data_IF_222080998694
#
_entry.id   IF_222080998694
#
_cell.length_a   1.000
_cell.length_b   1.000
_cell.length_c   1.000
_cell.angle_alpha   90.00
_cell.angle_beta   90.00
_cell.angle_gamma   90.00
#
_symmetry.space_group_name_H-M   'P 1'
#
loop_
_entity.id
_entity.type
_entity.pdbx_description
1 polymer ?
#
# COMPACT_ATOMS: atom_id res chain seq x y z
N UNK A 1 -9.08 83.94 -18.92
CA UNK A 1 -10.60 83.38 -19.80
C UNK A 1 -10.05 82.06 -20.53
N UNK A 2 -10.67 80.93 -19.86
CA UNK A 2 -10.26 79.64 -20.06
C UNK A 2 -8.83 78.87 -20.33
N UNK A 3 -8.79 77.52 -20.13
CA UNK A 3 -9.46 76.46 -20.29
C UNK A 3 -8.84 75.40 -19.38
N UNK A 4 -9.53 74.58 -18.80
CA UNK A 4 -9.76 73.45 -18.40
C UNK A 4 -8.28 72.47 -19.12
N UNK A 5 -7.78 71.74 -17.72
CA UNK A 5 -6.96 69.91 -17.86
C UNK A 5 -7.67 69.61 -17.10
N UNK A 6 -8.05 67.88 -17.17
CA UNK A 6 -8.43 66.90 -16.62
C UNK A 6 -7.55 66.44 -15.82
N UNK A 7 -7.73 66.36 -14.51
CA UNK A 7 -7.09 65.08 -13.76
C UNK A 7 -8.22 64.17 -13.43
N UNK A 8 -7.72 62.12 -14.23
CA UNK A 8 -8.24 61.65 -13.80
C UNK A 8 -7.73 61.02 -12.50
N UNK A 9 -8.57 60.95 -11.76
CA UNK A 9 -8.49 59.82 -10.39
C UNK A 9 -8.91 58.29 -10.81
N UNK A 10 -7.46 57.46 -10.98
CA UNK A 10 -8.00 56.71 -11.34
C UNK A 10 -8.32 55.71 -9.72
N UNK A 11 -9.32 55.17 -9.46
CA UNK A 11 -9.48 54.46 -8.25
C UNK A 11 -8.93 53.05 -8.13
N UNK A 12 -7.95 52.84 -7.95
CA UNK A 12 -7.00 51.68 -7.38
C UNK A 12 -7.56 51.07 -6.29
N UNK A 13 -9.07 50.58 -6.32
CA UNK A 13 -9.20 49.53 -5.82
C UNK A 13 -8.07 48.08 -4.93
N UNK A 14 -7.60 48.29 -3.86
CA UNK A 14 -6.55 47.68 -3.32
C UNK A 14 -7.70 46.45 -3.27
N UNK A 15 -7.18 45.10 -4.30
CA UNK A 15 -7.74 44.06 -4.63
C UNK A 15 -7.12 42.91 -3.09
N UNK A 16 -7.57 43.30 -2.16
CA UNK A 16 -7.81 42.68 -0.87
C UNK A 16 -7.36 40.55 -1.63
N UNK A 17 -6.23 40.76 -2.08
CA UNK A 17 -5.98 39.15 -2.24
C UNK A 17 -5.64 38.59 -1.21
N UNK A 18 -7.70 38.10 0.09
CA UNK A 18 -6.82 36.92 0.84
C UNK A 18 -5.96 35.59 0.10
N UNK A 19 -4.74 35.63 0.80
CA UNK A 19 -3.99 34.61 0.50
C UNK A 19 -5.16 33.11 1.09
N UNK A 20 -5.20 32.55 0.19
CA UNK A 20 -5.96 31.42 0.21
C UNK A 20 -4.90 30.64 1.63
N UNK A 21 -5.44 30.75 2.60
CA UNK A 21 -4.80 29.97 3.76
C UNK A 21 -4.77 28.48 3.10
N UNK A 22 -3.84 28.05 3.36
CA UNK A 22 -2.92 26.74 2.58
C UNK A 22 -3.16 26.17 4.53
N UNK A 23 -4.27 25.99 5.06
CA UNK A 23 -4.43 25.21 6.22
C UNK A 23 -4.01 24.38 6.16
N UNK A 24 -2.63 24.15 6.52
CA UNK A 24 -1.40 22.84 6.31
C UNK A 24 -2.35 21.68 7.00
N UNK A 25 -2.32 20.83 5.60
CA UNK A 25 -2.46 19.26 5.91
C UNK A 25 -1.22 18.80 4.90
N UNK A 26 -0.06 18.79 5.60
CA UNK A 26 0.76 18.81 6.44
C UNK A 26 1.14 17.55 5.98
N UNK A 27 2.24 17.68 5.75
CA UNK A 27 3.60 16.76 5.96
C UNK A 27 3.30 15.46 4.79
N UNK A 28 4.02 14.85 4.27
CA UNK A 28 3.68 13.61 3.84
C UNK A 28 3.95 12.59 5.36
N UNK A 29 2.99 11.98 6.05
CA UNK A 29 2.47 11.27 6.97
C UNK A 29 3.73 10.65 6.99
N UNK A 30 5.08 10.14 7.76
CA UNK A 30 5.36 9.24 8.05
C UNK A 30 5.49 7.90 7.62
N UNK A 31 6.11 6.93 6.86
CA UNK A 31 6.08 5.61 6.75
C UNK A 31 5.31 4.39 8.13
N UNK A 32 5.23 5.44 9.18
CA UNK A 32 4.49 4.76 10.29
C UNK A 32 2.64 4.94 10.48
N UNK A 33 2.16 5.69 8.91
CA UNK A 33 1.19 5.80 9.02
C UNK A 33 0.14 3.95 8.85
N UNK A 34 1.01 3.08 8.38
CA UNK A 34 0.68 1.34 8.54
C UNK A 34 0.89 1.25 10.00
N UNK A 35 0.12 1.43 10.77
CA UNK A 35 0.28 0.61 12.09
C UNK A 35 0.13 -1.07 11.77
N UNK A 36 1.43 -1.29 12.53
CA UNK A 36 1.48 -3.11 12.49
C UNK A 36 1.12 -3.53 13.43
N UNK A 37 0.68 -4.94 13.95
CA UNK A 37 0.21 -5.36 13.19
C UNK A 37 -0.62 -5.23 11.97
N UNK A 38 -0.68 -5.61 11.18
CA UNK A 38 -2.36 -5.86 9.90
C UNK A 38 -2.92 -6.61 10.29
N UNK A 39 -3.94 -6.35 11.39
CA UNK A 39 -5.31 -6.46 11.71
C UNK A 39 -5.63 -7.51 10.78
N UNK A 40 -5.97 -8.69 11.05
CA UNK A 40 -7.01 -9.46 9.86
C UNK A 40 -8.25 -8.81 9.77
N UNK A 41 -8.50 -7.89 8.68
CA UNK A 41 -9.46 -7.01 8.14
C UNK A 41 -10.80 -8.00 8.34
N UNK A 42 -11.14 -8.78 9.87
CA UNK A 42 -12.13 -9.32 9.32
C UNK A 42 -12.98 -8.80 10.67
N UNK A 43 -12.34 -7.42 11.40
CA UNK A 43 -13.19 -6.57 12.53
C UNK A 43 -13.99 -5.67 11.55
N UNK A 44 -15.13 -6.01 10.91
CA UNK A 44 -16.19 -5.32 10.72
C UNK A 44 -16.20 -3.83 11.43
N UNK A 45 -15.52 -2.64 10.81
CA UNK A 45 -15.50 -1.46 11.52
C UNK A 45 -16.26 -1.05 10.09
N UNK A 46 -17.47 -1.15 10.57
CA UNK A 46 -18.59 -0.03 10.21
C UNK A 46 -18.36 0.78 9.64
N UNK A 47 -17.27 2.14 9.85
CA UNK A 47 -17.06 3.31 9.47
C UNK A 47 -16.09 3.47 9.07
N UNK A 48 -14.92 2.29 8.67
CA UNK A 48 -13.64 2.99 8.49
C UNK A 48 -13.52 2.26 6.92
N UNK A 49 -13.46 3.34 5.87
CA UNK A 49 -13.44 3.11 4.24
C UNK A 49 -11.67 2.13 3.94
N UNK A 50 -11.46 0.88 4.64
CA UNK A 50 -10.63 0.49 4.63
C UNK A 50 -10.24 -0.05 2.48
N UNK A 51 -9.33 0.36 2.12
CA UNK A 51 -8.49 0.07 0.69
C UNK A 51 -8.18 -1.42 0.44
N UNK A 52 -8.75 -2.51 1.03
CA UNK A 52 -8.90 -3.49 0.97
C UNK A 52 -9.97 -4.46 -0.04
N UNK A 53 -10.59 -3.99 -0.86
CA UNK A 53 -11.09 -4.76 -2.07
C UNK A 53 -10.10 -5.58 -3.07
N UNK A 54 -10.85 -6.58 -3.65
CA UNK A 54 -10.28 -7.40 -4.47
C UNK A 54 -9.60 -6.78 -5.21
N UNK A 55 -9.64 -5.86 -5.54
CA UNK A 55 -8.75 -5.07 -6.73
C UNK A 55 -7.98 -3.83 -6.40
N UNK A 56 -7.98 -3.23 -4.73
CA UNK A 56 -7.34 -2.07 -4.78
C UNK A 56 -6.51 -2.74 -3.14
N UNK A 57 -5.34 -1.89 -2.60
CA UNK A 57 -4.93 -1.97 -1.78
C UNK A 57 -3.08 -2.60 -1.48
N UNK A 58 -2.86 -3.28 -0.51
CA UNK A 58 -1.12 -3.84 -0.54
C UNK A 58 -1.52 -4.98 -1.27
N UNK A 59 -0.32 -5.42 -1.98
CA UNK A 59 -0.38 -6.52 -2.95
C UNK A 59 0.82 -7.23 -2.42
N UNK A 60 0.32 -8.13 -1.49
CA UNK A 60 0.83 -9.34 -0.36
C UNK A 60 0.70 -10.23 -1.26
N UNK A 61 1.30 -11.89 -0.61
CA UNK A 61 0.59 -12.91 -1.24
C UNK A 61 -0.43 -13.28 -0.62
N UNK A 62 -2.25 -13.33 -1.23
CA UNK A 62 -3.01 -13.58 -0.82
C UNK A 62 -3.77 -12.88 0.11
N UNK A 63 -3.22 -11.87 0.21
CA UNK A 63 -3.28 -10.83 0.89
C UNK A 63 -3.19 -10.80 2.46
N UNK A 64 -2.26 -11.50 2.61
CA UNK A 64 -1.76 -12.10 4.15
C UNK A 64 -1.08 -10.65 4.76
N UNK A 65 -0.73 -10.70 5.75
CA UNK A 65 -0.19 -10.09 7.03
C UNK A 65 1.10 -9.54 5.87
N UNK A 66 2.09 -8.32 5.86
CA UNK A 66 3.05 -8.25 5.95
C UNK A 66 3.85 -7.75 7.08
N UNK A 67 5.29 -8.70 7.03
CA UNK A 67 5.76 -8.86 8.04
C UNK A 67 7.19 -8.76 8.02
N UNK A 68 7.70 -7.89 8.39
CA UNK A 68 9.18 -7.69 7.93
C UNK A 68 10.27 -8.80 8.99
N UNK A 69 10.12 -10.03 8.15
CA UNK A 69 10.56 -11.42 8.88
C UNK A 69 12.41 -11.49 9.22
N UNK A 70 13.05 -10.34 8.35
CA UNK A 70 14.53 -10.99 8.45
C UNK A 70 15.21 -9.97 9.30
N UNK A 71 14.36 -9.09 10.38
CA UNK A 71 15.06 -8.35 10.87
C UNK A 71 15.77 -9.37 12.28
N UNK A 72 16.37 -9.11 12.68
CA UNK A 72 17.09 -9.34 14.36
C UNK A 72 16.12 -8.92 15.83
N UNK A 73 15.39 -7.41 15.43
CA UNK A 73 14.96 -7.29 16.75
C UNK A 73 13.39 -7.79 16.92
N UNK A 74 13.18 -8.34 15.77
CA UNK A 74 11.56 -8.86 16.48
C UNK A 74 11.30 -10.46 15.76
N UNK A 75 10.88 -10.87 16.93
CA UNK A 75 10.87 -12.62 16.72
C UNK A 75 9.40 -13.29 17.25
N UNK A 76 8.69 -12.74 15.74
CA UNK A 76 7.48 -13.02 15.55
C UNK A 76 7.50 -14.53 15.12
N UNK A 77 6.56 -15.86 16.13
CA UNK A 77 6.50 -16.72 15.78
C UNK A 77 5.92 -17.30 14.62
N UNK A 78 6.23 -17.70 13.25
CA UNK A 78 5.48 -17.93 11.94
C UNK A 78 6.02 -19.44 11.91
N UNK A 79 4.28 -19.59 11.29
CA UNK A 79 4.56 -21.33 10.92
C UNK A 79 4.91 -21.37 9.43
N UNK A 80 4.17 -20.29 8.34
CA UNK A 80 4.70 -20.30 7.52
C UNK A 80 4.97 -18.68 6.56
N UNK A 81 6.14 -18.93 5.96
CA UNK A 81 6.56 -17.71 5.62
C UNK A 81 6.61 -17.60 3.67
N UNK A 82 5.78 -16.32 3.29
CA UNK A 82 6.11 -16.15 1.92
C UNK A 82 7.77 -15.12 1.44
N UNK A 83 8.65 -15.72 0.74
CA UNK A 83 9.31 -14.97 0.36
C UNK A 83 9.60 -15.05 -0.74
N UNK A 84 10.17 -13.21 -1.55
CA UNK A 84 10.54 -13.60 -2.76
C UNK A 84 12.05 -13.63 -3.02
N UNK A 85 13.05 -13.75 -3.75
CA UNK A 85 14.05 -13.53 -4.35
C UNK A 85 14.07 -13.47 -5.54
N UNK A 86 14.26 -12.28 -5.88
CA UNK A 86 14.00 -11.66 -7.17
C UNK A 86 15.43 -11.55 -7.63
N UNK A 87 16.04 -12.35 -8.25
CA UNK A 87 17.09 -12.80 -9.50
C UNK A 87 16.99 -13.68 -10.78
N UNK A 88 17.71 -13.20 -11.30
CA UNK A 88 17.58 -13.60 -12.82
C UNK A 88 19.12 -13.56 -13.35
N UNK A 89 19.70 -12.79 -12.76
CA UNK A 89 21.24 -12.47 -13.52
C UNK A 89 21.98 -14.44 -14.02
N UNK A 90 21.51 -15.12 -13.32
CA UNK A 90 22.24 -16.72 -14.09
C UNK A 90 21.29 -17.40 -14.98
N UNK A 91 20.46 -16.79 -15.80
CA UNK A 91 19.32 -17.06 -17.17
C UNK A 91 20.15 -17.35 -17.99
N UNK A 92 20.36 -18.26 -18.98
CA UNK A 92 20.89 -18.66 -20.38
C UNK A 92 20.49 -17.83 -21.61
N UNK A 93 19.19 -18.00 -21.08
CA UNK A 93 18.41 -17.22 -22.54
C UNK A 93 17.35 -15.94 -22.11
N UNK A 94 16.21 -15.74 -21.48
CA UNK A 94 15.25 -14.92 -21.59
C UNK A 94 15.09 -14.65 -19.80
N UNK A 95 15.47 -13.54 -19.58
CA UNK A 95 15.56 -12.63 -18.28
C UNK A 95 13.88 -12.52 -18.15
N UNK A 96 14.10 -12.14 -16.85
CA UNK A 96 12.51 -11.64 -16.53
C UNK A 96 11.89 -12.39 -15.02
N UNK A 97 12.71 -13.56 -14.89
CA UNK A 97 12.11 -14.22 -13.72
C UNK A 97 12.39 -13.11 -12.26
N UNK A 98 13.19 -12.30 -12.24
CA UNK A 98 13.33 -11.07 -10.97
C UNK A 98 11.92 -10.68 -10.28
N UNK A 99 11.06 -10.19 -11.96
CA UNK A 99 9.63 -9.82 -11.06
C UNK A 99 8.33 -10.81 -11.26
N UNK A 100 9.04 -12.14 -11.24
CA UNK A 100 8.14 -12.96 -10.83
C UNK A 100 7.50 -13.07 -9.44
N UNK A 101 8.24 -12.38 -8.26
CA UNK A 101 7.46 -12.43 -6.90
C UNK A 101 6.46 -11.77 -7.00
N UNK A 102 6.68 -10.35 -7.51
CA UNK A 102 5.53 -9.42 -7.71
C UNK A 102 4.45 -9.54 -8.26
N UNK A 103 4.96 -10.60 -9.23
CA UNK A 103 3.48 -11.20 -10.46
C UNK A 103 2.51 -12.40 -9.24
N UNK A 104 3.32 -12.89 -8.49
CA UNK A 104 2.57 -14.23 -8.24
C UNK A 104 1.56 -13.56 -6.93
N UNK A 105 2.08 -12.19 -6.27
CA UNK A 105 1.24 -11.60 -5.06
C UNK A 105 0.36 -10.80 -5.79
N UNK A 106 0.37 -9.80 -7.18
CA UNK A 106 -0.96 -9.56 -8.14
C UNK A 106 -1.56 -11.18 -8.04
N UNK A 107 -1.32 -12.02 -8.65
CA UNK A 107 -2.25 -13.03 -9.49
C UNK A 107 -3.17 -13.81 -8.38
N UNK A 108 -1.77 -14.00 -7.40
CA UNK A 108 -2.73 -14.90 -6.00
C UNK A 108 -3.70 -13.86 -5.24
N UNK A 109 -4.34 -12.64 -5.59
CA UNK A 109 -5.33 -11.78 -4.62
C UNK A 109 -6.62 -12.19 -4.68
N UNK A 110 -7.22 -13.83 -5.16
CA UNK A 110 -8.48 -14.21 -5.30
C UNK A 110 -8.35 -15.62 -4.19
N UNK A 111 -7.36 -15.91 -3.68
CA UNK A 111 -6.86 -16.49 -2.69
C UNK A 111 -7.23 -16.83 -1.13
N UNK A 112 -7.53 -15.22 -1.22
CA UNK A 112 -8.42 -15.06 0.27
C UNK A 112 -8.76 -15.88 1.12
N UNK A 113 -8.83 -15.76 2.61
CA UNK A 113 -9.87 -16.67 3.09
C UNK A 113 -11.37 -17.44 2.74
N UNK A 114 -11.58 -16.74 1.58
CA UNK A 114 -13.10 -16.87 0.93
C UNK A 114 -12.71 -18.24 -0.04
N UNK A 115 -11.79 -17.62 -1.03
CA UNK A 115 -11.09 -18.13 -2.24
C UNK A 115 -9.97 -19.61 -1.74
N UNK A 116 -9.53 -19.41 -1.21
CA UNK A 116 -8.35 -20.66 -0.41
C UNK A 116 -9.15 -22.09 -0.10
N UNK A 117 -9.96 -22.43 -0.48
CA UNK A 117 -10.40 -23.77 -0.40
C UNK A 117 -10.50 -24.68 -1.40
N UNK A 118 -9.82 -25.40 -1.25
CA UNK A 118 -9.63 -26.76 -2.11
C UNK A 118 -10.66 -28.00 -1.71
N UNK A 119 -11.21 -28.09 -3.15
CA UNK A 119 -12.26 -29.09 -2.85
C UNK A 119 -12.07 -30.26 -2.62
N UNK A 120 -11.26 -31.24 -3.78
CA UNK A 120 -10.66 -32.46 -3.52
C UNK A 120 -9.88 -32.88 -2.20
N UNK A 121 -9.64 -31.80 -1.60
CA UNK A 121 -8.73 -32.31 0.00
C UNK A 121 -9.23 -31.52 1.13
N UNK A 122 -10.73 -31.05 0.81
CA UNK A 122 -11.75 -30.44 1.86
C UNK A 122 -10.85 -29.36 3.07
N UNK A 123 -10.35 -28.97 2.09
CA UNK A 123 -9.10 -28.18 2.97
C UNK A 123 -8.85 -26.57 2.75
N UNK A 124 -8.97 -25.86 3.74
CA UNK A 124 -8.57 -24.15 3.46
C UNK A 124 -7.23 -23.93 4.61
N UNK A 125 -5.95 -24.18 3.72
CA UNK A 125 -4.49 -23.66 4.42
C UNK A 125 -4.56 -22.46 5.26
N UNK A 126 -5.65 -21.43 4.89
CA UNK A 126 -6.08 -20.35 5.53
C UNK A 126 -7.08 -20.04 6.75
N UNK A 127 -7.16 -21.35 6.87
CA UNK A 127 -8.29 -21.53 8.48
C UNK A 127 -7.85 -23.02 9.10
N UNK A 128 -6.50 -23.03 8.77
CA UNK A 128 -5.68 -23.99 9.47
C UNK A 128 -5.01 -23.86 11.09
N UNK A 129 -5.32 -22.53 11.33
CA UNK A 129 -4.44 -21.86 12.48
C UNK A 129 -3.31 -21.73 12.39
N UNK A 130 -2.78 -21.91 11.18
CA UNK A 130 -1.24 -21.59 10.98
C UNK A 130 -1.32 -20.18 11.22
N UNK A 131 -0.24 -19.53 11.20
CA UNK A 131 0.31 -18.05 11.34
C UNK A 131 0.95 -17.95 9.69
N UNK A 132 0.13 -17.03 8.78
CA UNK A 132 0.58 -17.14 8.07
C UNK A 132 1.08 -15.89 7.46
N UNK A 133 2.14 -15.81 7.27
CA UNK A 133 2.82 -13.88 6.34
C UNK A 133 2.84 -14.10 5.30
N UNK A 134 3.42 -12.93 4.70
CA UNK A 134 4.28 -12.21 3.65
C UNK A 134 5.70 -11.40 4.27
N UNK A 135 6.68 -11.67 3.78
CA UNK A 135 8.00 -11.41 4.43
C UNK A 135 8.39 -10.44 3.46
N UNK A 136 7.91 -9.82 1.77
CA UNK A 136 8.34 -9.39 1.13
C UNK A 136 9.47 -10.37 0.67
N UNK A 137 11.01 -9.07 0.30
CA UNK A 137 12.03 -9.98 -0.94
C UNK A 137 13.20 -9.94 -0.33
N UNK A 138 13.67 -10.81 -0.59
CA UNK A 138 15.59 -10.79 -0.25
C UNK A 138 15.95 -9.63 -1.19
N UNK A 139 16.77 -8.96 -0.45
CA UNK A 139 17.93 -7.76 -1.61
C UNK A 139 18.97 -8.60 -2.08
N UNK A 140 18.63 -9.27 -3.29
CA UNK A 140 19.66 -9.67 -4.19
C UNK A 140 19.56 -9.07 -5.85
N UNK A 141 20.29 -9.16 -6.11
CA UNK A 141 20.62 -8.46 -7.71
C UNK A 141 21.51 -9.44 -8.54
#
# INVERSE_FOLDING_TARGET
MKYLLSALCLFSLPTLVRPHDHEGRGDQVPLDYVRFPLEPLNRYIKDEVTADATFSGITTFAKLPWVQCLTREEHIPIDIAFLGAPFDTGTSYRPGARFGPAGIRAGSRRLTLYGGYNVPLEANPFRSGLRIVDCGDIPVT
#
